data_IF_291599793766
#
_entry.id   IF_291599793766
#
_cell.length_a   1.000
_cell.length_b   1.000
_cell.length_c   1.000
_cell.angle_alpha   90.00
_cell.angle_beta   90.00
_cell.angle_gamma   90.00
#
_symmetry.space_group_name_H-M   'P 1'
#
loop_
_entity.id
_entity.type
_entity.pdbx_description
1 polymer ?
#
# COMPACT_ATOMS: atom_id res chain seq x y z
N UNK A 1 -26.77 -20.19 -0.23
CA UNK A 1 -25.77 -20.73 0.06
C UNK A 1 -24.76 -19.71 0.00
N UNK A 2 -23.50 -20.08 0.80
CA UNK A 2 -22.67 -19.06 1.76
C UNK A 2 -21.95 -18.00 0.49
N UNK A 3 -22.16 -17.40 0.57
CA UNK A 3 -21.14 -16.11 -0.28
C UNK A 3 -19.52 -16.85 -0.09
N UNK A 4 -18.78 -16.90 -1.74
CA UNK A 4 -17.49 -17.16 -1.91
C UNK A 4 -16.76 -16.25 -2.10
N UNK A 5 -15.25 -16.29 -1.27
CA UNK A 5 -13.93 -15.78 -1.07
C UNK A 5 -13.33 -16.01 -1.64
N UNK A 6 -12.35 -16.08 -2.67
CA UNK A 6 -10.96 -16.56 -3.21
C UNK A 6 -9.80 -15.46 -2.66
N UNK A 7 -8.62 -16.05 -2.01
CA UNK A 7 -7.38 -15.30 -2.74
C UNK A 7 -6.82 -15.82 -3.41
N UNK A 8 -6.22 -14.77 -4.41
CA UNK A 8 -5.63 -15.39 -6.09
C UNK A 8 -3.85 -15.66 -5.31
N UNK A 9 -3.14 -16.70 -5.97
CA UNK A 9 -2.12 -17.36 -5.80
C UNK A 9 -1.28 -16.17 -6.60
N UNK A 10 0.13 -15.83 -6.21
CA UNK A 10 0.72 -16.29 -4.88
C UNK A 10 0.28 -15.75 -3.82
N UNK A 11 0.06 -16.19 -2.22
CA UNK A 11 -0.22 -15.52 -1.06
C UNK A 11 0.62 -16.06 -0.35
N UNK A 12 1.30 -14.37 0.47
CA UNK A 12 2.28 -14.47 1.57
C UNK A 12 1.78 -15.39 2.63
N UNK A 13 2.88 -15.98 3.71
CA UNK A 13 2.56 -16.72 4.66
C UNK A 13 2.10 -15.72 5.91
N UNK A 14 1.85 -14.62 5.30
CA UNK A 14 1.21 -13.28 6.45
C UNK A 14 -0.38 -13.84 6.22
N UNK A 15 -0.73 -14.26 5.02
CA UNK A 15 -2.28 -14.35 4.25
C UNK A 15 -2.97 -15.41 5.33
N UNK A 16 -2.04 -16.57 6.10
CA UNK A 16 -2.65 -17.54 7.03
C UNK A 16 -3.02 -17.15 7.96
N UNK A 17 -2.30 -16.06 8.62
CA UNK A 17 -2.48 -15.52 9.72
C UNK A 17 -3.40 -14.43 9.59
N UNK A 18 -3.95 -13.85 8.87
CA UNK A 18 -5.28 -13.00 8.41
C UNK A 18 -6.51 -13.88 8.43
N UNK A 19 -6.41 -15.25 7.76
CA UNK A 19 -7.90 -15.68 7.67
C UNK A 19 -8.75 -15.68 8.52
N UNK A 20 -8.44 -15.90 9.62
CA UNK A 20 -9.30 -16.08 11.02
C UNK A 20 -9.88 -15.11 11.29
N UNK A 21 -9.33 -13.79 11.03
CA UNK A 21 -9.78 -12.56 11.31
C UNK A 21 -10.85 -12.26 10.70
N UNK A 22 -10.66 -12.82 9.04
CA UNK A 22 -11.12 -12.05 8.13
C UNK A 22 -12.75 -12.79 8.14
N UNK A 23 -12.87 -14.36 8.65
CA UNK A 23 -13.91 -14.98 9.02
C UNK A 23 -14.65 -14.37 9.67
N UNK A 24 -14.38 -14.18 10.93
CA UNK A 24 -14.69 -13.24 12.37
C UNK A 24 -15.25 -12.09 11.94
N UNK A 25 -14.76 -10.98 10.80
CA UNK A 25 -15.31 -9.79 10.52
C UNK A 25 -16.44 -10.10 9.25
N UNK A 26 -16.50 -11.52 8.70
CA UNK A 26 -17.48 -11.90 7.43
C UNK A 26 -18.07 -13.22 7.60
N UNK A 27 -18.98 -13.02 8.90
CA UNK A 27 -19.71 -14.54 9.21
C UNK A 27 -20.71 -15.21 8.26
N UNK A 28 -20.15 -16.16 7.30
CA UNK A 28 -21.17 -16.83 6.60
C UNK A 28 -20.50 -16.29 5.00
N UNK A 29 -19.77 -16.27 5.20
CA UNK A 29 -18.30 -16.20 3.90
C UNK A 29 -17.56 -17.81 3.88
N UNK A 30 -17.32 -18.22 3.07
CA UNK A 30 -16.67 -19.27 2.57
C UNK A 30 -15.04 -18.55 1.77
N UNK A 31 -13.74 -19.27 2.36
CA UNK A 31 -12.73 -18.73 2.01
C UNK A 31 -12.09 -19.56 1.41
N UNK A 32 -11.48 -19.35 0.43
CA UNK A 32 -10.78 -20.12 -0.33
C UNK A 32 -9.60 -20.41 -0.70
N UNK A 33 -8.48 -20.26 -0.53
CA UNK A 33 -7.15 -20.05 -0.23
C UNK A 33 -5.77 -21.13 -1.10
N UNK A 34 -6.69 -20.57 -2.78
CA UNK A 34 -5.65 -21.61 -3.76
C UNK A 34 -4.21 -21.58 -3.96
N UNK A 35 -3.36 -22.40 -3.85
CA UNK A 35 -1.87 -21.92 -3.74
C UNK A 35 -1.20 -22.26 -5.20
N UNK A 36 -2.43 -22.35 -6.30
CA UNK A 36 -1.73 -22.40 -7.41
C UNK A 36 -2.87 -21.92 -8.16
N UNK A 37 -2.40 -21.49 -9.75
CA UNK A 37 -3.56 -20.64 -10.61
C UNK A 37 -4.65 -21.93 -11.27
N UNK A 38 -3.99 -23.53 -11.29
CA UNK A 38 -4.96 -24.64 -12.11
C UNK A 38 -6.24 -24.54 -10.67
N UNK A 39 -5.46 -24.47 -9.41
CA UNK A 39 -6.77 -24.60 -8.36
C UNK A 39 -7.60 -23.69 -8.06
N UNK A 40 -7.13 -22.22 -8.52
CA UNK A 40 -7.93 -20.63 -8.10
C UNK A 40 -8.70 -21.14 -9.56
N UNK A 41 -8.48 -21.83 -10.71
CA UNK A 41 -9.31 -21.74 -11.76
C UNK A 41 -10.53 -22.72 -11.35
N UNK A 42 -10.30 -23.75 -10.80
CA UNK A 42 -11.79 -24.91 -9.92
C UNK A 42 -12.44 -23.52 -9.28
N UNK A 43 -12.05 -22.82 -7.82
CA UNK A 43 -12.28 -22.33 -7.19
C UNK A 43 -13.23 -21.12 -7.57
N UNK A 44 -12.80 -20.66 -8.51
CA UNK A 44 -13.65 -18.94 -9.18
C UNK A 44 -14.95 -19.82 -10.08
N UNK A 45 -14.92 -21.15 -10.25
CA UNK A 45 -15.99 -21.11 -10.59
C UNK A 45 -17.67 -20.74 -10.20
N UNK A 46 -17.41 -20.74 -9.05
CA UNK A 46 -18.62 -20.04 -8.12
C UNK A 46 -18.43 -18.74 -7.06
N UNK A 47 -17.34 -18.21 -7.39
CA UNK A 47 -16.49 -16.85 -6.68
C UNK A 47 -18.01 -16.30 -6.67
N UNK A 48 -17.69 -15.62 -5.95
CA UNK A 48 -18.93 -13.92 -5.98
C UNK A 48 -17.59 -12.82 -5.38
N UNK A 49 -16.77 -13.18 -4.88
CA UNK A 49 -15.79 -12.17 -4.40
C UNK A 49 -13.97 -12.67 -4.78
N UNK A 50 -12.90 -12.18 -5.15
CA UNK A 50 -11.91 -12.33 -5.41
C UNK A 50 -10.84 -11.06 -4.60
N UNK A 51 -9.59 -11.78 -4.18
CA UNK A 51 -8.39 -10.40 -4.16
C UNK A 51 -7.52 -10.94 -4.63
N UNK A 52 -6.54 -9.67 -5.54
CA UNK A 52 -5.48 -10.50 -6.21
C UNK A 52 -5.34 -9.75 -7.48
N UNK A 53 -4.15 -10.62 -8.17
CA UNK A 53 -3.79 -10.18 -9.61
C UNK A 53 -4.50 -11.20 -10.43
N UNK A 54 -5.41 -10.44 -11.54
CA UNK A 54 -6.41 -11.52 -12.12
C UNK A 54 -5.60 -12.00 -13.19
N UNK A 55 -5.44 -12.69 -14.46
CA UNK A 55 -5.11 -13.22 -15.68
C UNK A 55 -6.50 -13.10 -16.66
N UNK A 56 -6.12 -13.68 -18.05
CA UNK A 56 -7.60 -13.60 -18.50
C UNK A 56 -7.98 -14.94 -18.66
N UNK A 57 -7.40 -15.99 -18.17
CA UNK A 57 -7.94 -17.19 -17.89
C UNK A 57 -8.77 -17.25 -16.68
N UNK A 58 -8.52 -16.67 -15.44
CA UNK A 58 -8.75 -16.67 -14.35
C UNK A 58 -10.28 -15.69 -14.34
N UNK A 59 -10.01 -14.60 -14.85
CA UNK A 59 -11.35 -13.97 -15.31
C UNK A 59 -12.43 -14.58 -15.97
N UNK A 60 -11.95 -15.62 -17.18
CA UNK A 60 -13.07 -16.23 -17.95
C UNK A 60 -13.66 -17.55 -16.92
N UNK A 61 -13.08 -18.18 -15.74
CA UNK A 61 -13.45 -19.06 -15.14
C UNK A 61 -14.26 -18.49 -14.41
N UNK A 62 -14.39 -17.23 -14.06
CA UNK A 62 -15.39 -16.32 -13.17
C UNK A 62 -16.14 -15.76 -13.34
N UNK A 63 -17.36 -16.56 -14.08
CA UNK A 63 -18.75 -15.83 -14.47
C UNK A 63 -19.41 -15.34 -13.54
N UNK A 64 -19.48 -15.42 -12.34
CA UNK A 64 -20.19 -15.33 -11.26
C UNK A 64 -19.41 -14.31 -10.54
N UNK A 65 -18.30 -13.96 -11.08
CA UNK A 65 -17.52 -12.94 -9.84
C UNK A 65 -18.13 -11.43 -9.86
N UNK A 66 -18.66 -10.61 -8.54
CA UNK A 66 -19.24 -9.31 -8.69
C UNK A 66 -18.06 -8.55 -7.60
N UNK A 67 -17.26 -8.65 -7.56
CA UNK A 67 -16.44 -8.19 -6.84
C UNK A 67 -14.80 -8.85 -6.53
N UNK A 68 -13.69 -7.70 -7.16
CA UNK A 68 -12.09 -7.99 -7.17
C UNK A 68 -11.93 -7.00 -6.58
N UNK A 69 -11.16 -6.82 -5.57
CA UNK A 69 -10.51 -6.46 -4.87
C UNK A 69 -8.49 -6.43 -5.38
N UNK A 70 -7.86 -5.31 -5.88
CA UNK A 70 -6.84 -5.36 -6.27
C UNK A 70 -5.58 -5.58 -5.13
N UNK A 71 -4.60 -5.54 -5.48
CA UNK A 71 -3.63 -5.88 -4.37
C UNK A 71 -2.69 -4.72 -3.68
N UNK A 72 -2.98 -4.13 -4.99
CA UNK A 72 -2.46 -2.43 -4.57
C UNK A 72 -3.20 -1.05 -4.77
N UNK A 73 -2.49 -0.30 -4.32
CA UNK A 73 -3.42 1.04 -4.61
C UNK A 73 -3.34 1.82 -5.88
N UNK A 74 -2.39 1.27 -6.22
CA UNK A 74 -1.51 1.85 -7.68
C UNK A 74 -1.30 0.57 -8.23
N UNK A 75 -2.17 -0.26 -9.01
CA UNK A 75 -1.98 -1.92 -9.59
C UNK A 75 -1.39 -1.51 -10.54
N UNK A 76 0.05 -2.48 -10.68
CA UNK A 76 0.81 -1.94 -12.14
C UNK A 76 0.02 -1.86 -13.80
N UNK A 77 1.14 -1.51 -14.33
CA UNK A 77 0.49 -1.59 -15.90
C UNK A 77 0.30 -2.78 -16.52
N UNK A 78 -0.91 -2.75 -17.54
CA UNK A 78 -1.43 -3.92 -17.60
C UNK A 78 -2.46 -5.03 -16.73
N UNK A 79 -2.73 -4.23 -15.33
CA UNK A 79 -3.55 -5.00 -14.49
C UNK A 79 -5.00 -5.05 -14.80
N UNK A 80 -5.17 -4.26 -15.90
CA UNK A 80 -6.67 -3.46 -16.78
C UNK A 80 -6.53 -3.95 -17.61
N UNK A 81 -6.71 -5.57 -18.06
CA UNK A 81 -6.86 -5.76 -19.57
C UNK A 81 -8.52 -6.00 -20.31
N UNK A 82 -8.35 -6.38 -21.51
CA UNK A 82 -9.79 -5.80 -22.44
C UNK A 82 -10.48 -6.89 -21.58
N UNK A 83 -10.44 -8.34 -20.93
CA UNK A 83 -11.37 -8.85 -20.39
C UNK A 83 -11.35 -8.52 -19.47
N UNK A 84 -11.03 -8.29 -18.56
CA UNK A 84 -11.36 -7.40 -17.14
C UNK A 84 -12.11 -6.40 -17.31
N UNK A 85 -12.13 -5.27 -18.11
CA UNK A 85 -12.92 -3.76 -18.45
C UNK A 85 -13.98 -4.40 -18.82
N UNK A 86 -14.22 -5.27 -19.56
CA UNK A 86 -15.62 -6.19 -20.07
C UNK A 86 -16.39 -6.70 -19.17
N UNK A 87 -15.43 -7.61 -17.93
CA UNK A 87 -16.34 -8.05 -16.87
C UNK A 87 -17.52 -7.49 -16.24
N UNK A 88 -18.25 -8.19 -15.66
CA UNK A 88 -19.52 -7.08 -15.30
C UNK A 88 -18.69 -6.93 -13.37
N UNK A 89 -17.53 -7.31 -13.03
CA UNK A 89 -17.17 -7.30 -11.44
C UNK A 89 -16.69 -5.83 -11.54
N UNK A 90 -16.87 -5.51 -10.17
CA UNK A 90 -16.70 -4.09 -9.48
C UNK A 90 -14.90 -4.82 -9.01
N UNK A 91 -14.42 -3.82 -9.48
CA UNK A 91 -12.72 -3.78 -9.34
C UNK A 91 -12.91 -2.59 -8.03
N UNK A 92 -12.21 -3.32 -6.86
CA UNK A 92 -11.68 -2.01 -5.93
C UNK A 92 -10.23 -2.11 -5.58
N UNK A 93 -9.82 -0.62 -5.13
CA UNK A 93 -8.13 -1.24 -4.67
C UNK A 93 -7.95 -0.37 -3.08
N UNK A 94 -6.68 -0.34 -2.65
CA UNK A 94 -6.17 0.18 -1.49
C UNK A 94 -5.74 1.84 -1.55
N UNK A 95 -6.94 2.44 -2.55
CA UNK A 95 -6.86 4.39 -2.55
C UNK A 95 -6.93 4.82 -0.71
N UNK A 96 -6.16 5.44 -0.51
CA UNK A 96 -5.95 6.11 0.32
C UNK A 96 -5.20 5.71 1.96
N UNK A 97 -5.47 4.18 2.16
CA UNK A 97 -5.04 3.67 3.11
C UNK A 97 -3.32 3.80 3.39
N UNK A 98 -2.80 4.00 2.80
CA UNK A 98 -1.10 4.16 2.97
C UNK A 98 -0.55 6.26 3.63
N UNK A 99 -1.71 6.84 3.23
CA UNK A 99 -1.59 8.14 3.14
C UNK A 99 -0.54 8.68 4.68
N UNK A 100 -0.97 8.28 5.91
CA UNK A 100 -0.97 8.06 7.21
C UNK A 100 0.66 7.94 7.57
N UNK A 101 1.41 6.28 6.53
CA UNK A 101 2.45 6.08 6.91
C UNK A 101 3.01 5.89 6.06
N UNK A 102 3.37 6.44 4.65
CA UNK A 102 4.02 7.16 3.76
C UNK A 102 4.37 8.76 3.85
N UNK A 103 3.63 9.69 4.41
CA UNK A 103 3.61 10.93 5.14
C UNK A 103 4.78 10.99 5.94
N UNK A 104 4.49 10.37 6.84
CA UNK A 104 5.19 9.88 8.14
C UNK A 104 6.28 9.79 7.60
N UNK A 105 6.82 8.32 6.62
CA UNK A 105 8.05 7.93 6.07
C UNK A 105 8.46 9.33 5.65
N UNK A 106 8.05 9.96 4.61
CA UNK A 106 8.57 11.00 3.88
C UNK A 106 9.10 12.59 5.13
N UNK A 107 8.42 12.52 6.00
CA UNK A 107 8.70 13.59 6.87
C UNK A 107 10.04 12.82 8.11
N UNK A 108 10.02 11.31 8.21
CA UNK A 108 11.27 11.20 8.94
C UNK A 108 12.62 11.35 7.79
N UNK A 109 12.35 10.78 6.22
CA UNK A 109 13.89 11.42 5.68
C UNK A 109 13.88 12.69 5.76
N UNK A 110 13.10 13.85 5.61
CA UNK A 110 13.27 15.48 5.92
C UNK A 110 13.88 15.69 7.04
N UNK A 111 13.50 14.91 8.49
CA UNK A 111 14.25 15.26 9.64
C UNK A 111 15.84 14.57 9.37
N UNK A 112 15.64 13.96 9.22
CA UNK A 112 17.23 12.81 8.63
C UNK A 112 18.03 13.94 8.46
N UNK A 113 18.01 14.48 7.04
CA UNK A 113 18.61 15.39 6.43
C UNK A 113 18.80 17.01 7.34
N UNK A 114 17.44 16.91 7.68
CA UNK A 114 17.66 18.47 8.37
C UNK A 114 18.42 18.65 9.13
N UNK A 115 18.89 17.18 10.47
CA UNK A 115 19.08 16.93 11.12
C UNK A 115 20.37 16.37 11.30
N UNK A 116 20.91 16.14 10.10
CA UNK A 116 22.12 15.58 10.12
C UNK A 116 22.24 14.12 10.54
N UNK A 117 21.06 13.55 11.24
CA UNK A 117 21.29 12.24 11.87
C UNK A 117 21.97 10.98 11.52
N UNK A 118 21.83 11.12 10.16
CA UNK A 118 22.94 10.10 9.20
C UNK A 118 24.35 10.14 9.40
N UNK A 119 24.70 11.68 9.28
CA UNK A 119 26.13 11.99 9.74
C UNK A 119 26.49 11.20 11.37
N UNK A 120 25.34 11.78 12.27
CA UNK A 120 25.86 11.87 13.19
C UNK A 120 25.54 10.07 14.03
N UNK A 121 25.29 9.43 12.94
CA UNK A 121 24.89 7.93 13.42
C UNK A 121 26.39 7.23 13.42
N UNK A 122 26.87 7.91 11.58
CA UNK A 122 27.83 7.34 11.13
C UNK A 122 29.08 7.66 12.37
N UNK A 123 29.19 8.24 12.72
CA UNK A 123 30.12 8.95 14.01
C UNK A 123 30.09 7.88 15.22
N UNK A 124 28.77 8.01 15.56
CA UNK A 124 28.49 6.83 16.45
C UNK A 124 29.24 5.67 16.32
N UNK A 125 28.78 4.93 15.26
CA UNK A 125 29.28 3.47 14.95
C UNK A 125 30.99 3.58 15.00
N UNK A 126 31.69 4.84 15.11
CA UNK A 126 32.90 4.81 15.26
C UNK A 126 33.52 5.17 16.11
N UNK A 127 32.58 5.28 17.29
CA UNK A 127 32.70 6.34 18.41
C UNK A 127 33.33 7.58 18.61
N UNK A 128 33.14 8.32 17.40
CA UNK A 128 33.46 9.79 17.51
C UNK A 128 32.03 10.67 17.38
N UNK A 129 32.85 11.93 18.39
CA UNK A 129 32.08 12.94 18.75
C UNK A 129 32.38 14.10 17.76
N UNK A 130 31.66 14.51 16.94
CA UNK A 130 32.00 15.86 15.93
C UNK A 130 31.18 16.78 15.81
N UNK A 131 31.39 17.70 16.51
CA UNK A 131 30.36 19.04 16.11
C UNK A 131 30.58 19.41 14.48
N UNK A 132 29.07 19.17 13.87
CA UNK A 132 29.63 19.85 12.70
C UNK A 132 30.15 21.32 12.69
N UNK A 133 30.62 21.67 12.50
CA UNK A 133 30.52 23.32 12.31
C UNK A 133 30.69 23.65 10.55
N UNK A 134 29.05 24.59 10.76
CA UNK A 134 29.20 25.29 9.66
C UNK A 134 28.21 25.99 10.29
N UNK A 135 27.99 27.24 10.03
CA UNK A 135 26.22 27.85 10.32
C UNK A 135 25.29 27.58 9.48
N UNK A 136 25.27 27.09 8.80
CA UNK A 136 24.87 26.16 7.54
C UNK A 136 24.23 24.83 7.66
N UNK A 137 24.73 24.18 8.57
CA UNK A 137 24.44 22.22 8.64
C UNK A 137 22.84 22.40 9.14
N UNK A 138 22.34 23.35 10.53
CA UNK A 138 21.25 22.65 10.63
C UNK A 138 20.01 23.85 9.84
N UNK A 139 18.95 23.11 9.31
CA UNK A 139 17.90 23.75 8.80
C UNK A 139 16.92 24.08 9.96
N UNK A 140 16.79 24.95 10.13
CA UNK A 140 15.55 25.49 11.28
C UNK A 140 14.25 25.11 10.39
N UNK A 141 13.21 24.42 10.69
CA UNK A 141 12.19 23.81 9.93
C UNK A 141 11.09 25.15 9.93
N UNK A 142 11.05 25.99 10.53
CA UNK A 142 9.98 27.19 10.54
C UNK A 142 10.58 28.01 9.86
N UNK A 143 11.45 28.27 8.92
CA UNK A 143 12.38 28.94 8.21
C UNK A 143 12.59 28.70 7.20
N UNK A 144 12.36 27.45 7.01
CA UNK A 144 12.36 26.58 5.46
C UNK A 144 10.86 26.59 4.78
N UNK A 145 11.17 26.22 3.26
CA UNK A 145 9.91 26.06 2.41
C UNK A 145 10.10 24.66 1.70
N UNK A 146 8.93 23.74 2.11
CA UNK A 146 8.83 22.72 1.50
C UNK A 146 7.76 22.81 0.03
N UNK A 147 8.50 22.40 -1.03
CA UNK A 147 7.56 21.93 -2.31
C UNK A 147 6.93 20.71 -2.36
N UNK A 148 5.79 20.81 -2.32
CA UNK A 148 5.11 19.14 -2.95
C UNK A 148 4.28 19.20 -4.79
N UNK A 149 4.90 18.07 -5.02
CA UNK A 149 4.57 18.14 -6.08
C UNK A 149 3.45 17.00 -6.14
N UNK A 150 2.06 17.43 -6.39
CA UNK A 150 0.97 16.53 -6.28
C UNK A 150 0.53 16.03 -4.57
N UNK A 151 -0.86 17.08 -5.14
CA UNK A 151 -1.76 17.20 -3.46
C UNK A 151 -3.01 16.07 -3.66
N UNK A 152 -2.33 14.84 -3.97
CA UNK A 152 -3.88 13.76 -3.88
C UNK A 152 -3.63 13.27 -2.25
N UNK A 153 -3.73 12.32 -1.59
CA UNK A 153 -3.76 11.56 -0.15
C UNK A 153 -2.78 11.76 0.75
N UNK A 154 -1.43 11.20 -0.18
CA UNK A 154 -0.56 11.25 0.35
C UNK A 154 0.44 13.10 0.14
N UNK A 155 -0.12 13.57 -0.56
CA UNK A 155 0.88 14.95 -0.45
C UNK A 155 0.07 15.92 0.43
N UNK A 156 -1.08 15.49 0.30
CA UNK A 156 -1.96 16.62 1.29
C UNK A 156 -1.85 16.12 2.68
N UNK A 157 -1.31 14.80 2.84
CA UNK A 157 -0.99 14.39 4.98
C UNK A 157 0.21 14.66 4.96
N UNK A 158 1.54 14.84 3.72
CA UNK A 158 2.65 15.39 3.87
C UNK A 158 2.39 16.96 4.05
N UNK A 159 2.33 17.80 3.73
CA UNK A 159 1.93 19.46 3.90
C UNK A 159 0.84 19.06 5.33
N UNK A 160 0.03 18.44 5.80
CA UNK A 160 0.23 18.41 7.33
C UNK A 160 0.63 18.66 7.97
N UNK A 161 1.62 17.61 7.71
CA UNK A 161 3.00 17.10 8.54
C UNK A 161 4.32 18.27 9.15
N UNK A 162 4.42 18.53 7.85
CA UNK A 162 5.19 20.04 7.68
C UNK A 162 4.88 21.27 7.72
N UNK A 163 3.74 21.03 8.03
CA UNK A 163 3.21 22.87 9.03
C UNK A 163 3.02 22.40 10.11
N UNK A 164 2.91 21.17 10.52
CA UNK A 164 2.66 20.99 11.69
C UNK A 164 4.29 21.10 12.84
N UNK A 165 5.22 20.66 12.00
CA UNK A 165 6.22 20.63 12.38
C UNK A 165 6.96 22.35 12.29
N UNK A 166 6.17 23.37 11.76
CA UNK A 166 6.58 24.78 11.77
C UNK A 166 6.54 25.06 9.89
N UNK A 167 7.15 24.35 9.06
CA UNK A 167 7.40 25.01 7.87
C UNK A 167 6.43 25.45 6.80
N UNK A 168 7.32 26.09 5.84
CA UNK A 168 6.21 27.04 4.79
C UNK A 168 6.02 25.67 3.94
N UNK A 169 4.63 25.51 3.53
CA UNK A 169 4.13 24.57 2.50
C UNK A 169 3.73 25.42 1.07
N UNK A 170 4.14 25.03 -0.38
CA UNK A 170 3.93 25.45 -1.43
C UNK A 170 3.55 24.65 -2.10
#
# INVERSE_FOLDING_TARGET
MANKFVFLPPQSDLFAEWIPRLLDSAPGWDIATPATDEQALKELADADAAYGTMTPELIAAAPNLRWLQAPAAAPAAGYYFDELISHPTAVTNFREIYNDHISVQILTYMLNFTKHFNIYRDQQSEHKYEVLESPNHDIFLPESTVLIVGVGGIGTETARLCKAVGMNVL
#
